data_IF_683047045334
#
_entry.id   IF_683047045334
#
_cell.length_a   1.000
_cell.length_b   1.000
_cell.length_c   1.000
_cell.angle_alpha   90.00
_cell.angle_beta   90.00
_cell.angle_gamma   90.00
#
_symmetry.space_group_name_H-M   'P 1'
#
loop_
_entity.id
_entity.type
_entity.pdbx_description
1 polymer ?
#
# COMPACT_ATOMS: atom_id res chain seq x y z
N UNK A 1 -9.88 -23.62 -7.53
CA UNK A 1 -9.18 -25.00 -6.98
C UNK A 1 -8.79 -24.50 -5.53
N UNK A 2 -9.80 -25.10 -4.80
CA UNK A 2 -8.93 -24.64 -3.06
C UNK A 2 -8.19 -25.09 -2.53
N UNK A 3 -6.95 -23.70 -2.44
CA UNK A 3 -5.77 -24.09 -1.76
C UNK A 3 -5.66 -25.03 -0.34
N UNK A 4 -5.27 -25.58 -0.17
CA UNK A 4 -4.81 -26.98 1.20
C UNK A 4 -4.42 -25.57 2.32
N UNK A 5 -5.36 -26.05 3.26
CA UNK A 5 -5.12 -24.93 4.50
C UNK A 5 -3.92 -25.73 5.43
N UNK A 6 -3.04 -25.10 5.57
CA UNK A 6 -1.76 -25.87 6.22
C UNK A 6 -1.88 -25.27 7.46
N UNK A 7 -2.02 -26.38 8.50
CA UNK A 7 -2.22 -25.96 9.80
C UNK A 7 -0.92 -26.59 10.57
N UNK A 8 -0.46 -25.38 11.48
CA UNK A 8 0.93 -25.66 12.28
C UNK A 8 0.35 -26.00 13.83
N UNK A 9 0.95 -26.97 14.27
CA UNK A 9 0.89 -27.11 15.94
C UNK A 9 2.02 -26.61 16.27
N UNK A 10 1.90 -25.51 17.11
CA UNK A 10 2.36 -25.02 18.53
C UNK A 10 2.70 -25.34 19.92
N UNK A 11 3.53 -25.42 20.76
CA UNK A 11 3.09 -25.15 22.17
C UNK A 11 2.42 -24.57 22.76
N UNK A 12 2.17 -24.31 24.22
CA UNK A 12 1.37 -23.33 24.63
C UNK A 12 2.48 -22.05 24.64
N UNK A 13 3.81 -22.14 25.00
CA UNK A 13 5.07 -21.39 25.41
C UNK A 13 5.16 -20.32 23.92
N UNK A 14 5.35 -20.84 22.97
CA UNK A 14 5.32 -20.36 21.57
C UNK A 14 3.28 -19.57 21.33
N UNK A 15 2.52 -20.00 21.49
CA UNK A 15 1.18 -19.17 21.89
C UNK A 15 1.11 -18.00 22.42
N UNK A 16 1.66 -18.17 23.68
CA UNK A 16 1.45 -16.99 24.46
C UNK A 16 2.36 -16.00 23.99
N UNK A 17 3.24 -16.26 23.07
CA UNK A 17 4.53 -14.99 22.70
C UNK A 17 3.40 -14.56 21.16
N UNK A 18 3.27 -15.84 20.71
CA UNK A 18 2.28 -15.14 19.35
C UNK A 18 1.29 -14.00 19.63
N UNK A 19 0.66 -14.79 20.56
CA UNK A 19 -0.41 -13.64 21.24
C UNK A 19 0.12 -12.09 22.14
N UNK A 20 1.32 -12.34 22.61
CA UNK A 20 1.96 -11.26 22.60
C UNK A 20 2.43 -10.32 22.15
N UNK A 21 3.18 -11.10 20.81
CA UNK A 21 3.31 -10.20 19.50
C UNK A 21 2.10 -9.52 18.98
N UNK A 22 1.01 -10.06 18.27
CA UNK A 22 -0.19 -9.75 17.92
C UNK A 22 -0.95 -8.52 18.64
N UNK A 23 -0.51 -8.81 20.07
CA UNK A 23 -1.09 -7.35 20.72
C UNK A 23 -0.35 -5.93 20.40
N UNK A 24 1.27 -6.17 20.66
CA UNK A 24 2.02 -5.78 20.59
C UNK A 24 2.41 -4.60 19.17
N UNK A 25 1.79 -5.64 18.04
CA UNK A 25 2.09 -5.15 16.73
C UNK A 25 0.49 -4.99 16.01
N UNK A 26 -0.05 -4.80 16.72
CA UNK A 26 -1.54 -4.66 16.22
C UNK A 26 -2.46 -5.92 15.07
N UNK A 27 -1.27 -7.00 15.09
CA UNK A 27 -2.12 -8.15 14.26
C UNK A 27 -3.23 -8.70 14.26
N UNK A 28 -3.54 -9.10 13.20
CA UNK A 28 -4.87 -9.45 13.22
C UNK A 28 -5.16 -10.91 13.26
N UNK A 29 -3.85 -11.51 12.89
CA UNK A 29 -3.29 -13.31 12.94
C UNK A 29 -1.95 -13.39 13.17
N UNK A 30 -1.99 -14.64 14.11
CA UNK A 30 -0.95 -15.40 14.07
C UNK A 30 0.01 -15.72 12.73
N UNK A 31 0.30 -15.44 11.57
CA UNK A 31 0.60 -15.49 10.53
C UNK A 31 1.02 -13.89 10.12
N UNK A 32 0.38 -13.17 10.41
CA UNK A 32 0.63 -12.31 10.09
C UNK A 32 2.12 -11.41 11.28
N UNK A 33 2.18 -12.09 12.81
CA UNK A 33 2.90 -11.73 13.30
C UNK A 33 4.48 -13.03 13.02
N UNK A 34 3.92 -14.19 12.55
CA UNK A 34 5.07 -15.03 12.61
C UNK A 34 5.83 -14.42 11.08
N UNK A 35 4.74 -13.80 9.74
CA UNK A 35 5.55 -13.27 8.97
C UNK A 35 6.63 -12.05 9.20
N UNK A 36 6.08 -11.21 10.32
CA UNK A 36 6.74 -9.92 10.45
C UNK A 36 8.32 -10.65 11.11
N UNK A 37 8.27 -11.66 12.04
CA UNK A 37 8.83 -11.98 13.16
C UNK A 37 10.33 -12.79 12.00
N UNK A 38 9.75 -13.87 11.38
CA UNK A 38 10.77 -14.12 10.55
C UNK A 38 10.75 -13.58 9.05
N UNK A 39 10.60 -12.05 9.05
CA UNK A 39 11.14 -11.00 7.79
C UNK A 39 10.51 -11.76 6.56
N UNK A 40 9.29 -12.75 6.79
CA UNK A 40 8.24 -13.09 5.50
C UNK A 40 7.32 -12.38 5.77
N UNK A 41 7.70 -10.83 6.28
CA UNK A 41 6.89 -9.90 5.78
C UNK A 41 7.52 -10.11 3.92
N UNK A 42 6.27 -9.79 3.20
CA UNK A 42 6.69 -9.53 1.78
C UNK A 42 7.06 -7.64 1.85
N UNK A 43 8.31 -8.17 1.87
CA UNK A 43 9.10 -6.56 1.54
C UNK A 43 8.55 -5.90 0.49
N UNK A 44 7.78 -4.67 0.66
CA UNK A 44 6.84 -4.45 -0.10
C UNK A 44 6.64 -4.80 -1.69
N UNK A 45 6.87 -5.86 -2.12
CA UNK A 45 7.06 -6.49 -3.22
C UNK A 45 5.76 -5.97 -3.90
N UNK A 46 5.56 -4.69 -4.44
CA UNK A 46 4.75 -4.03 -5.56
C UNK A 46 4.45 -5.17 -6.58
N UNK A 47 5.20 -5.70 -7.02
CA UNK A 47 4.25 -7.31 -7.76
C UNK A 47 3.74 -7.50 -7.26
N UNK A 48 3.62 -8.30 -6.00
CA UNK A 48 3.00 -8.78 -5.19
C UNK A 48 1.62 -8.34 -5.02
N UNK A 49 1.93 -7.41 -4.69
CA UNK A 49 0.14 -6.22 -4.01
C UNK A 49 -0.26 -5.78 -5.60
N UNK A 50 0.25 -6.00 -6.58
CA UNK A 50 -0.42 -5.02 -7.98
C UNK A 50 -0.58 -6.58 -9.67
N UNK A 51 0.15 -7.87 -8.42
CA UNK A 51 -0.32 -9.54 -9.28
C UNK A 51 -1.84 -9.70 -9.84
N UNK A 52 -2.90 -8.91 -9.34
CA UNK A 52 -4.01 -8.87 -9.75
C UNK A 52 -4.54 -7.82 -10.68
N UNK A 53 -3.68 -6.96 -11.13
CA UNK A 53 -3.78 -5.60 -11.48
C UNK A 53 -3.76 -6.31 -13.28
N UNK A 54 -4.61 -5.85 -13.72
CA UNK A 54 -4.01 -5.45 -15.48
C UNK A 54 -2.92 -5.23 -15.91
N UNK A 55 -2.30 -5.48 -17.05
CA UNK A 55 -0.86 -5.38 -17.19
C UNK A 55 -0.16 -4.03 -16.59
N UNK A 56 -1.24 -3.28 -17.85
CA UNK A 56 -0.92 -2.00 -17.59
C UNK A 56 -1.22 -1.00 -16.63
N UNK A 57 -2.06 -1.29 -15.36
CA UNK A 57 -2.33 -1.19 -14.26
C UNK A 57 -1.01 -1.29 -13.61
N UNK A 58 -0.72 -2.23 -13.75
CA UNK A 58 0.18 -2.99 -12.69
C UNK A 58 1.59 -2.38 -13.09
N UNK A 59 1.66 -1.85 -14.49
CA UNK A 59 3.31 -1.10 -14.77
C UNK A 59 3.09 0.50 -14.65
N UNK A 60 1.90 0.46 -14.48
CA UNK A 60 1.56 2.28 -14.28
C UNK A 60 1.96 2.28 -12.53
N UNK A 61 1.24 1.22 -11.94
CA UNK A 61 1.57 1.61 -10.25
C UNK A 61 2.68 1.27 -9.72
N UNK A 62 3.52 0.32 -10.64
CA UNK A 62 4.90 0.05 -10.13
C UNK A 62 6.15 1.67 -10.39
N UNK A 63 5.34 2.36 -11.46
CA UNK A 63 6.43 3.29 -12.27
C UNK A 63 5.76 4.74 -10.60
N UNK A 64 4.48 4.62 -10.16
CA UNK A 64 4.34 5.49 -9.68
C UNK A 64 4.92 5.00 -8.35
N UNK A 65 4.87 3.97 -7.65
CA UNK A 65 5.84 3.51 -6.75
C UNK A 65 7.47 3.77 -6.87
N UNK A 66 8.14 3.86 -7.65
CA UNK A 66 9.72 4.24 -7.81
C UNK A 66 9.31 6.24 -7.98
N UNK A 67 8.71 6.18 -8.30
CA UNK A 67 8.22 7.88 -7.73
C UNK A 67 8.03 8.19 -6.40
N UNK A 68 7.23 7.77 -5.81
CA UNK A 68 6.71 8.09 -4.20
C UNK A 68 8.49 7.35 -3.70
N UNK A 69 8.93 6.86 -3.98
CA UNK A 69 10.15 6.31 -3.21
C UNK A 69 11.29 6.93 -3.44
N UNK A 70 11.53 7.34 -4.71
CA UNK A 70 12.27 8.77 -4.75
C UNK A 70 12.31 10.13 -4.25
N UNK A 71 10.86 10.07 -3.87
CA UNK A 71 10.45 11.51 -3.36
C UNK A 71 11.09 11.17 -1.98
N UNK A 72 11.50 10.38 -1.05
CA UNK A 72 11.72 10.57 0.14
C UNK A 72 12.44 8.65 0.94
N UNK A 73 13.01 9.07 1.97
CA UNK A 73 13.17 7.53 2.38
C UNK A 73 11.90 7.79 3.38
N UNK A 74 11.23 6.94 3.26
CA UNK A 74 9.93 6.18 4.14
C UNK A 74 10.10 5.19 4.68
N UNK A 75 9.39 4.67 5.76
CA UNK A 75 9.19 3.40 6.32
C UNK A 75 8.21 2.92 5.14
N UNK A 76 8.08 2.06 4.95
CA UNK A 76 6.95 1.13 3.93
C UNK A 76 6.28 0.02 4.65
N UNK A 77 5.22 -0.04 5.29
CA UNK A 77 4.47 -1.22 5.82
C UNK A 77 3.25 -1.21 5.01
N UNK A 78 2.65 -2.77 4.70
CA UNK A 78 1.50 -3.34 3.92
C UNK A 78 0.56 -3.65 5.14
N UNK A 79 -0.99 -3.11 5.18
CA UNK A 79 -2.06 -3.54 5.32
C UNK A 79 -2.91 -3.88 4.84
N UNK A 80 -3.68 -4.84 5.49
CA UNK A 80 -4.90 -5.51 5.09
C UNK A 80 -6.32 -4.70 5.50
N UNK A 81 -7.11 -4.02 4.82
CA UNK A 81 -8.02 -3.78 5.44
C UNK A 81 -9.42 -3.58 4.05
N UNK A 82 -11.06 -3.98 4.53
CA UNK A 82 -11.61 -4.44 4.28
C UNK A 82 -11.56 -5.11 2.45
N UNK A 83 -10.55 -5.78 2.50
CA UNK A 83 -9.83 -7.19 1.81
C UNK A 83 -9.18 -6.09 0.77
N UNK A 84 -8.90 -5.15 0.50
CA UNK A 84 -7.80 -4.43 0.00
C UNK A 84 -6.73 -4.21 0.65
N UNK A 85 -5.34 -4.45 -0.11
CA UNK A 85 -4.20 -4.48 0.03
C UNK A 85 -3.91 -2.61 0.35
N UNK A 86 -3.27 -2.14 1.34
CA UNK A 86 -2.67 -1.11 1.43
C UNK A 86 -1.46 -0.98 1.73
N UNK A 87 -0.69 -0.05 0.96
CA UNK A 87 0.64 -0.02 0.78
C UNK A 87 0.94 1.32 1.48
N UNK A 88 1.60 1.51 2.66
CA UNK A 88 1.60 3.01 3.15
C UNK A 88 2.78 3.07 3.24
N UNK A 89 3.29 4.70 3.10
CA UNK A 89 4.74 5.23 3.29
C UNK A 89 4.63 6.42 4.31
N UNK A 90 5.45 6.26 5.31
CA UNK A 90 5.64 6.92 6.77
C UNK A 90 6.93 7.87 6.60
N UNK A 91 6.73 8.96 7.44
CA UNK A 91 7.94 9.61 7.65
C UNK A 91 8.89 8.70 8.77
N UNK A 92 10.03 8.78 8.64
CA UNK A 92 11.32 7.63 9.29
C UNK A 92 11.11 8.74 11.02
N UNK A 93 11.46 8.13 11.80
CA UNK A 93 11.23 8.84 13.53
C UNK A 93 9.46 8.90 13.65
N UNK A 94 8.77 10.24 13.06
CA UNK A 94 7.96 10.25 13.49
C UNK A 94 6.60 9.27 13.33
N UNK A 95 6.62 8.56 12.22
CA UNK A 95 5.25 7.70 11.96
C UNK A 95 4.26 8.36 11.28
N UNK A 96 4.15 9.43 10.94
CA UNK A 96 3.46 9.94 9.97
C UNK A 96 3.08 9.71 8.77
N UNK A 97 1.82 9.06 8.39
CA UNK A 97 1.58 8.73 6.76
C UNK A 97 1.86 9.80 6.16
N UNK A 98 2.71 9.39 5.29
CA UNK A 98 2.42 10.49 3.91
C UNK A 98 1.65 10.24 2.81
N UNK A 99 1.78 9.15 2.52
CA UNK A 99 1.15 8.21 1.05
C UNK A 99 0.38 7.03 1.32
N UNK A 100 -0.17 6.74 0.19
CA UNK A 100 -0.69 5.16 0.10
C UNK A 100 -0.93 4.92 -0.72
N UNK A 101 -0.53 3.49 -1.46
CA UNK A 101 -1.29 2.93 -2.70
C UNK A 101 -2.37 2.07 -1.79
N UNK A 102 -3.61 2.04 -2.82
CA UNK A 102 -4.84 1.21 -1.94
C UNK A 102 -5.26 0.36 -3.11
N UNK A 103 -5.04 -0.86 -3.50
CA UNK A 103 -4.95 -1.74 -4.60
C UNK A 103 -6.48 -2.83 -4.44
N UNK A 104 -6.84 -2.97 -5.57
CA UNK A 104 -7.64 -3.83 -5.95
C UNK A 104 -8.05 -4.67 -6.72
N UNK A 105 -8.74 -5.69 -7.52
CA UNK A 105 -8.33 -6.37 -8.42
C UNK A 105 -8.52 -5.34 -9.96
N UNK A 106 -9.46 -4.73 -9.66
CA UNK A 106 -9.76 -3.55 -11.20
C UNK A 106 -9.02 -1.89 -11.26
N UNK A 107 -8.69 -1.90 -9.81
CA UNK A 107 -7.89 -0.40 -9.80
C UNK A 107 -6.83 -0.21 -8.33
N UNK A 108 -6.37 0.83 -8.57
CA UNK A 108 -5.81 1.32 -7.96
C UNK A 108 -5.77 2.71 -7.40
N UNK A 109 -5.76 3.14 -5.97
CA UNK A 109 -5.75 4.62 -5.81
C UNK A 109 -4.36 5.06 -4.86
N UNK A 110 -4.08 6.21 -5.27
CA UNK A 110 -2.80 6.20 -4.62
C UNK A 110 -3.30 8.02 -3.57
N UNK A 111 -3.27 7.63 -2.43
CA UNK A 111 -3.57 9.31 -1.32
C UNK A 111 -2.54 9.11 -0.68
N UNK A 112 -2.90 10.80 -0.34
CA UNK A 112 -1.64 11.68 -0.26
C UNK A 112 -2.38 12.36 1.70
N UNK A 113 -1.22 12.75 2.14
CA UNK A 113 -1.41 13.62 3.81
C UNK A 113 -2.14 14.84 2.71
N UNK A 114 -2.90 15.26 3.08
CA UNK A 114 -3.08 16.91 2.66
C UNK A 114 -2.82 17.95 3.65
N UNK A 115 -3.32 19.10 3.52
CA UNK A 115 -3.05 20.23 4.38
C UNK A 115 -4.02 19.71 5.92
N UNK A 116 -5.20 19.62 5.85
CA UNK A 116 -5.83 18.81 6.61
C UNK A 116 -5.28 17.74 8.09
N UNK A 117 -4.47 17.18 7.54
CA UNK A 117 -3.82 16.08 8.05
C UNK A 117 -4.48 14.76 7.95
N UNK A 118 -5.57 14.81 7.07
CA UNK A 118 -6.06 13.70 6.08
C UNK A 118 -5.95 13.23 5.33
N UNK A 119 -5.99 11.86 5.12
CA UNK A 119 -5.69 10.99 3.65
C UNK A 119 -6.87 11.13 2.81
N UNK A 120 -6.45 11.97 1.81
CA UNK A 120 -6.93 12.49 0.21
C UNK A 120 -6.73 11.78 -0.82
N UNK A 121 -7.67 11.46 -1.91
CA UNK A 121 -6.96 11.19 -2.76
C UNK A 121 -6.29 12.10 -4.04
N UNK A 122 -5.16 11.88 -4.68
CA UNK A 122 -4.61 12.54 -5.66
C UNK A 122 -4.40 11.29 -6.76
N UNK A 123 -4.40 10.11 -6.96
CA UNK A 123 -4.56 9.53 -8.21
C UNK A 123 -5.26 8.56 -8.37
N UNK A 124 -5.89 7.71 -9.25
CA UNK A 124 -6.50 6.67 -9.39
C UNK A 124 -6.17 5.99 -11.05
N UNK A 125 -5.81 4.49 -10.72
CA UNK A 125 -6.25 3.63 -12.04
C UNK A 125 -7.32 2.94 -12.06
N UNK A 126 -7.70 2.73 -13.21
CA UNK A 126 -9.26 1.66 -13.02
C UNK A 126 -9.38 1.52 -14.66
N UNK A 127 -9.45 0.00 -13.93
CA UNK A 127 -10.38 -0.90 -15.36
C UNK A 127 -11.98 -0.67 -15.81
N UNK A 128 -12.43 -0.15 -16.94
CA UNK A 128 -13.84 0.00 -16.95
C UNK A 128 -14.26 -0.57 -18.30
N UNK A 129 -15.08 -1.47 -18.17
CA UNK A 129 -15.56 -2.32 -19.09
C UNK A 129 -14.97 -3.06 -20.37
N UNK A 130 -13.98 -2.21 -20.75
CA UNK A 130 -13.00 -2.86 -21.92
C UNK A 130 -11.08 -1.50 -21.55
N UNK A 131 -11.70 -0.34 -21.00
CA UNK A 131 -10.60 0.54 -21.42
C UNK A 131 -9.96 0.45 -20.14
N UNK A 132 -9.03 1.19 -19.56
CA UNK A 132 -7.73 1.62 -18.75
C UNK A 132 -7.92 3.03 -18.39
N UNK A 133 -8.39 3.51 -17.41
CA UNK A 133 -8.84 5.15 -17.32
C UNK A 133 -8.17 5.55 -15.79
N UNK A 134 -7.61 6.90 -16.18
CA UNK A 134 -6.48 7.19 -14.77
C UNK A 134 -7.31 8.80 -14.69
N UNK A 135 -7.50 9.16 -13.75
CA UNK A 135 -8.19 9.95 -12.91
C UNK A 135 -7.27 10.72 -11.56
N UNK A 136 -7.47 12.05 -11.33
CA UNK A 136 -6.52 13.02 -10.22
C UNK A 136 -7.49 12.96 -9.40
N UNK A 137 -7.38 13.67 -8.18
CA UNK A 137 -8.10 14.83 -7.76
C UNK A 137 -8.80 15.69 -8.58
N UNK A 138 -8.52 16.12 -9.47
CA UNK A 138 -9.14 17.21 -10.12
C UNK A 138 -10.02 16.70 -11.51
N UNK A 139 -8.95 16.17 -12.13
CA UNK A 139 -9.52 15.64 -13.50
C UNK A 139 -9.74 14.22 -13.43
N UNK A 140 -10.42 13.82 -14.52
CA UNK A 140 -11.08 12.63 -14.98
C UNK A 140 -10.62 12.39 -16.36
N UNK A 141 -10.17 11.11 -17.09
CA UNK A 141 -9.63 10.85 -17.96
C UNK A 141 -8.60 11.35 -18.60
N UNK A 142 -7.14 11.72 -17.34
CA UNK A 142 -5.92 12.10 -17.46
C UNK A 142 -4.82 11.09 -18.24
N UNK A 143 -4.04 11.36 -19.07
CA UNK A 143 -3.08 10.51 -19.33
C UNK A 143 -2.18 9.95 -18.51
N UNK A 144 -1.98 9.08 -18.43
CA UNK A 144 -0.84 8.49 -17.03
C UNK A 144 0.47 9.38 -16.89
N UNK A 145 1.20 10.08 -18.10
CA UNK A 145 1.96 10.90 -17.39
C UNK A 145 1.44 12.05 -17.07
N UNK A 146 0.37 12.91 -16.93
CA UNK A 146 -0.03 13.56 -15.92
C UNK A 146 -0.61 13.14 -14.40
N UNK A 147 -1.42 12.09 -14.20
CA UNK A 147 -1.70 11.29 -13.23
C UNK A 147 -0.35 11.28 -12.63
N UNK A 148 1.16 10.86 -12.73
CA UNK A 148 2.11 10.29 -12.03
C UNK A 148 3.11 11.80 -11.82
N UNK A 149 2.66 12.91 -12.61
CA UNK A 149 3.10 14.24 -12.42
C UNK A 149 2.25 14.62 -11.68
N UNK A 150 1.18 14.77 -11.02
CA UNK A 150 0.45 14.79 -10.33
C UNK A 150 0.48 14.34 -8.77
N UNK A 151 0.70 12.80 -8.79
CA UNK A 151 0.78 12.51 -7.26
C UNK A 151 2.50 12.70 -6.81
N UNK A 152 3.54 12.64 -7.79
CA UNK A 152 5.20 12.98 -7.42
C UNK A 152 4.81 14.64 -6.94
N UNK A 153 3.71 15.92 -6.99
CA UNK A 153 3.67 17.04 -6.55
C UNK A 153 3.26 17.09 -5.20
N UNK A 154 2.04 16.49 -5.18
CA UNK A 154 1.13 16.23 -4.22
C UNK A 154 1.96 15.46 -3.14
N UNK A 155 2.73 14.38 -3.46
CA UNK A 155 3.81 13.95 -2.23
C UNK A 155 4.57 14.27 -1.38
N UNK A 156 5.38 15.03 -2.68
CA UNK A 156 6.43 16.22 -2.62
C UNK A 156 6.06 17.13 -1.61
N UNK A 157 4.53 17.59 -1.77
CA UNK A 157 3.68 18.78 -0.68
C UNK A 157 3.95 18.23 0.41
N UNK A 158 3.28 17.28 0.80
CA UNK A 158 3.26 16.79 2.00
C UNK A 158 4.12 16.21 2.89
N UNK A 159 4.87 15.63 2.43
CA UNK A 159 6.31 15.28 2.89
C UNK A 159 7.03 17.21 3.12
N UNK A 160 6.93 17.55 3.04
CA UNK A 160 7.33 18.99 2.75
C UNK A 160 6.43 19.67 4.32
N UNK A 161 5.23 19.19 4.20
CA UNK A 161 4.70 19.81 5.28
C UNK A 161 4.81 18.74 6.65
N UNK A 162 4.85 17.80 6.47
CA UNK A 162 4.60 16.77 7.37
C UNK A 162 5.84 16.47 7.85
N UNK A 163 7.09 16.95 8.47
CA UNK A 163 8.31 16.79 8.45
C UNK A 163 8.50 17.08 9.79
#
# INVERSE_FOLDING_TARGET
MVQPTKNIKVDESVHRELERLKRETGAQTFNDVLRRELGIIPGPKIGKLAAYLPEELRNSVKQIYEIIDQTGDFDKTVTEENQKNHLVFSQKDEGHEIAEIVFSEEWFKVMYRDQSGLMSMCGEGKKTNSEIKYHTDKEKDVEPRELKKNIKLKIRGSKRRWK
#
